data_IF_139663114571
#
_entry.id   IF_139663114571
#
_cell.length_a   1.000
_cell.length_b   1.000
_cell.length_c   1.000
_cell.angle_alpha   90.00
_cell.angle_beta   90.00
_cell.angle_gamma   90.00
#
_symmetry.space_group_name_H-M   'P 1'
#
loop_
_entity.id
_entity.type
_entity.pdbx_description
1 polymer ?
#
# COMPACT_ATOMS: atom_id res chain seq x y z
N UNK A 1 -8.83 19.85 2.23
CA UNK A 1 -7.08 18.74 1.49
C UNK A 1 -7.35 17.70 1.88
N UNK A 2 -6.39 17.40 0.87
CA UNK A 2 -6.07 15.74 1.55
C UNK A 2 -5.41 15.87 3.13
N UNK A 3 -4.12 17.25 2.64
CA UNK A 3 -3.24 17.03 3.73
C UNK A 3 -4.32 17.41 5.47
N UNK A 4 -5.34 18.06 5.88
CA UNK A 4 -5.91 18.34 6.09
C UNK A 4 -7.20 17.53 6.88
N UNK A 5 -7.13 16.91 6.03
CA UNK A 5 -8.17 15.31 6.19
C UNK A 5 -7.50 14.39 6.72
N UNK A 6 -6.15 13.83 6.29
CA UNK A 6 -5.29 12.79 7.19
C UNK A 6 -4.82 13.45 8.55
N UNK A 7 -4.47 14.34 8.71
CA UNK A 7 -4.19 15.31 10.15
C UNK A 7 -5.41 15.13 11.00
N UNK A 8 -6.79 15.35 10.35
CA UNK A 8 -7.67 15.26 11.16
C UNK A 8 -8.21 13.65 11.52
N UNK A 9 -7.75 12.79 10.72
CA UNK A 9 -8.34 11.49 11.08
C UNK A 9 -6.95 10.96 12.68
N UNK A 10 -5.99 11.45 11.68
CA UNK A 10 -4.80 10.82 12.88
C UNK A 10 -5.09 11.58 14.28
N UNK A 11 -5.26 12.93 14.55
CA UNK A 11 -5.59 13.28 15.52
C UNK A 11 -7.29 12.70 16.58
N UNK A 12 -7.78 12.47 15.62
CA UNK A 12 -9.40 12.29 16.49
C UNK A 12 -8.71 10.68 16.37
N UNK A 13 -8.07 10.06 15.87
CA UNK A 13 -7.80 8.51 16.48
C UNK A 13 -8.68 7.44 16.13
N UNK A 14 -9.75 7.52 15.37
CA UNK A 14 -10.91 7.02 14.92
C UNK A 14 -10.70 5.96 13.72
N UNK A 15 -9.94 4.13 14.12
CA UNK A 15 -10.10 3.42 13.67
C UNK A 15 -11.18 2.29 14.01
N UNK A 16 -11.17 1.42 13.24
CA UNK A 16 -11.79 0.16 14.11
C UNK A 16 -11.08 -0.15 14.99
N UNK A 17 -11.87 -0.95 16.15
CA UNK A 17 -11.34 -1.65 17.17
C UNK A 17 -10.61 -3.05 16.75
N UNK A 18 -11.08 -3.53 15.72
CA UNK A 18 -10.08 -5.10 15.18
C UNK A 18 -9.27 -4.94 14.37
N UNK A 19 -9.60 -3.62 13.70
CA UNK A 19 -8.33 -3.33 12.69
C UNK A 19 -6.93 -2.78 13.56
N UNK A 20 -7.39 -1.99 14.72
CA UNK A 20 -6.15 -1.74 15.58
C UNK A 20 -5.78 -2.70 16.35
N UNK A 21 -6.39 -4.01 16.49
CA UNK A 21 -5.39 -5.17 17.41
C UNK A 21 -5.03 -5.83 16.17
N UNK A 22 -5.14 -5.98 14.84
CA UNK A 22 -4.52 -6.40 13.72
C UNK A 22 -3.28 -5.69 13.55
N UNK A 23 -3.23 -4.43 13.44
CA UNK A 23 -2.37 -3.58 13.15
C UNK A 23 -1.22 -3.35 14.53
N UNK A 24 -1.83 -3.47 15.81
CA UNK A 24 -0.46 -3.63 17.29
C UNK A 24 0.15 -5.04 16.91
N UNK A 25 -0.53 -5.94 16.12
CA UNK A 25 -0.08 -7.50 16.28
C UNK A 25 1.08 -7.26 15.42
N UNK A 26 0.59 -6.83 14.19
CA UNK A 26 1.77 -6.84 12.88
C UNK A 26 2.18 -5.49 12.64
N UNK A 27 3.08 -5.02 13.68
CA UNK A 27 3.48 -3.45 13.62
C UNK A 27 4.92 -2.87 12.37
N UNK A 28 5.16 -3.84 11.97
CA UNK A 28 6.13 -4.29 11.32
C UNK A 28 5.97 -4.46 9.74
N UNK A 29 5.36 -3.84 9.16
CA UNK A 29 4.83 -4.26 7.83
C UNK A 29 4.79 -3.20 6.42
N UNK A 30 4.30 -3.69 5.24
CA UNK A 30 4.17 -3.08 4.44
C UNK A 30 2.96 -3.32 3.68
N UNK A 31 2.49 -1.75 3.29
CA UNK A 31 1.15 -2.04 2.78
C UNK A 31 0.92 -2.02 1.37
N UNK A 32 0.22 -2.79 0.76
CA UNK A 32 0.10 -3.18 -0.67
C UNK A 32 -1.10 -2.86 -1.11
N UNK A 33 -1.30 -2.39 -2.24
CA UNK A 33 -2.87 -2.05 -2.63
C UNK A 33 -2.92 -2.23 -4.56
N UNK A 34 -3.25 -3.02 -5.54
CA UNK A 34 -2.91 -2.94 -6.82
C UNK A 34 -4.29 -3.54 -7.62
N UNK A 35 -5.02 -2.14 -7.93
CA UNK A 35 -6.16 -1.77 -8.52
C UNK A 35 -5.99 -1.78 -10.10
N UNK A 36 -5.06 -1.56 -10.80
CA UNK A 36 -5.42 -0.41 -11.86
C UNK A 36 -5.46 -1.87 -13.08
N UNK A 37 -6.52 -1.30 -14.21
CA UNK A 37 -6.46 -2.48 -15.60
C UNK A 37 -5.38 -2.47 -16.44
N UNK A 38 -4.26 -1.03 -16.15
CA UNK A 38 -3.19 -1.15 -16.98
C UNK A 38 -2.14 -2.24 -16.73
N UNK A 39 -2.65 -2.80 -14.80
CA UNK A 39 -1.46 -3.47 -14.90
C UNK A 39 -1.95 -4.87 -14.48
N UNK A 40 -3.03 -5.50 -15.37
CA UNK A 40 -3.47 -6.63 -15.46
C UNK A 40 -2.27 -7.58 -15.61
N UNK A 41 -1.56 -7.64 -16.82
CA UNK A 41 -0.99 -8.02 -17.17
C UNK A 41 0.45 -8.65 -16.36
N UNK A 42 0.80 -7.99 -15.30
CA UNK A 42 1.90 -7.26 -14.36
C UNK A 42 1.32 -8.31 -13.01
N UNK A 43 -0.04 -8.23 -13.03
CA UNK A 43 -0.78 -8.68 -11.64
C UNK A 43 0.37 -10.04 -10.97
N UNK A 44 0.19 -11.18 -11.99
CA UNK A 44 0.65 -12.04 -11.20
C UNK A 44 2.04 -12.35 -10.89
N UNK A 45 2.90 -11.45 -11.90
CA UNK A 45 4.09 -11.06 -11.37
C UNK A 45 4.45 -10.23 -10.55
N UNK A 46 3.55 -9.37 -9.76
CA UNK A 46 3.54 -8.43 -8.85
C UNK A 46 3.77 -9.67 -7.58
N UNK A 47 2.72 -10.57 -7.43
CA UNK A 47 2.02 -11.25 -6.52
C UNK A 47 3.00 -12.18 -5.93
N UNK A 48 3.70 -12.72 -7.16
CA UNK A 48 4.74 -13.96 -6.82
C UNK A 48 5.80 -12.75 -5.75
N UNK A 49 6.37 -11.59 -6.43
CA UNK A 49 7.30 -11.25 -5.49
C UNK A 49 6.57 -10.67 -4.27
N UNK A 50 5.74 -10.16 -4.31
CA UNK A 50 5.05 -9.98 -2.76
C UNK A 50 5.12 -11.18 -1.87
N UNK A 51 4.68 -12.48 -2.61
CA UNK A 51 4.72 -14.09 -1.98
C UNK A 51 6.55 -14.23 -1.10
N UNK A 52 7.52 -13.69 -2.37
CA UNK A 52 8.64 -13.97 -1.65
C UNK A 52 8.84 -12.98 -0.95
N UNK A 53 8.87 -11.77 -1.07
CA UNK A 53 8.86 -10.51 0.42
C UNK A 53 8.03 -10.99 1.69
N UNK A 54 7.25 -11.59 1.42
CA UNK A 54 6.17 -12.26 2.81
C UNK A 54 6.87 -13.60 3.55
N UNK A 55 7.98 -14.21 2.72
CA UNK A 55 9.00 -14.93 3.52
C UNK A 55 9.55 -14.33 4.80
N UNK A 56 9.96 -12.99 4.57
CA UNK A 56 10.86 -11.95 5.93
C UNK A 56 10.16 -10.93 6.07
N UNK A 57 8.86 -10.37 5.72
CA UNK A 57 8.27 -9.33 6.28
C UNK A 57 6.96 -9.52 6.09
N UNK A 58 6.15 -8.51 7.13
CA UNK A 58 4.78 -8.98 6.98
C UNK A 58 4.36 -7.90 5.76
N UNK A 59 3.27 -8.27 4.81
CA UNK A 59 2.22 -7.69 3.94
C UNK A 59 1.37 -7.41 4.22
N UNK A 60 0.85 -6.33 4.27
CA UNK A 60 -0.77 -5.98 4.21
C UNK A 60 -1.87 -5.70 3.13
N UNK A 61 -2.62 -6.92 2.28
CA UNK A 61 -2.86 -6.52 1.11
C UNK A 61 -4.33 -5.96 1.37
N UNK A 62 -4.30 -4.72 0.65
CA UNK A 62 -5.87 -4.48 0.49
C UNK A 62 -6.46 -5.06 -0.56
N UNK A 63 -7.57 -5.48 -0.37
CA UNK A 63 -8.21 -6.10 -2.01
C UNK A 63 -9.34 -5.27 -2.57
N UNK A 64 -8.73 -5.10 -4.10
CA UNK A 64 -10.10 -4.35 -4.50
C UNK A 64 -11.39 -4.94 -5.33
N UNK A 65 -12.19 -4.00 -5.63
CA UNK A 65 -13.42 -5.06 -6.04
C UNK A 65 -13.46 -5.49 -7.85
N UNK A 66 -12.32 -4.48 -8.25
CA UNK A 66 -11.96 -5.21 -9.74
C UNK A 66 -11.06 -6.28 -9.76
N UNK A 67 -10.14 -6.45 -9.02
CA UNK A 67 -9.34 -7.63 -8.86
C UNK A 67 -9.85 -8.45 -7.93
N UNK A 68 -10.84 -9.62 -8.86
CA UNK A 68 -10.90 -10.96 -7.89
C UNK A 68 -10.26 -11.73 -7.58
N UNK A 69 -9.38 -12.60 -8.18
CA UNK A 69 -8.54 -13.34 -7.93
C UNK A 69 -7.20 -13.14 -7.20
N UNK A 70 -6.87 -12.18 -6.79
CA UNK A 70 -5.78 -11.99 -5.94
C UNK A 70 -5.25 -13.13 -4.26
N UNK A 71 -6.92 -13.70 -4.08
CA UNK A 71 -6.74 -14.51 -3.16
C UNK A 71 -6.37 -15.94 -3.46
N UNK A 72 -6.17 -15.87 -4.77
CA UNK A 72 -5.57 -17.58 -5.36
C UNK A 72 -4.44 -17.47 -5.21
N UNK A 73 -3.63 -16.76 -5.48
CA UNK A 73 -2.37 -16.24 -6.11
C UNK A 73 -1.25 -15.82 -5.10
N UNK A 74 -1.77 -15.41 -3.97
CA UNK A 74 -1.32 -14.57 -2.68
C UNK A 74 -0.54 -15.50 -1.57
N UNK A 75 0.18 -15.63 -1.26
CA UNK A 75 0.53 -16.71 0.20
C UNK A 75 -0.62 -16.13 1.31
N UNK A 76 -0.63 -17.40 2.22
CA UNK A 76 -0.77 -17.46 3.32
C UNK A 76 -0.18 -16.41 4.18
N UNK A 77 0.87 -16.29 3.75
CA UNK A 77 1.98 -14.86 4.77
C UNK A 77 1.11 -14.05 4.80
N UNK A 78 0.29 -13.58 3.86
CA UNK A 78 0.19 -12.17 3.36
C UNK A 78 -1.03 -12.37 3.67
N UNK A 79 -1.27 -11.15 4.49
CA UNK A 79 -3.02 -10.74 5.51
C UNK A 79 -3.42 -10.07 4.37
N UNK A 80 -4.48 -10.44 3.69
CA UNK A 80 -5.80 -9.89 3.06
C UNK A 80 -6.75 -9.37 3.49
N UNK A 81 -6.82 -8.15 3.70
CA UNK A 81 -8.17 -7.23 3.81
C UNK A 81 -8.83 -7.11 2.51
N UNK A 82 -10.50 -6.91 3.15
CA UNK A 82 -11.30 -6.15 2.23
C UNK A 82 -11.24 -4.84 2.17
N UNK A 83 -11.78 -3.98 1.01
CA UNK A 83 -11.94 -2.65 1.07
C UNK A 83 -12.10 -1.92 2.45
N UNK A 84 -11.36 -0.75 2.40
CA UNK A 84 -11.45 -0.17 3.85
C UNK A 84 -12.24 1.41 3.78
N UNK A 85 -12.18 1.65 4.63
CA UNK A 85 -13.23 3.03 4.76
C UNK A 85 -11.94 3.96 4.82
N UNK A 86 -12.55 5.04 4.43
CA UNK A 86 -11.26 6.02 4.32
C UNK A 86 -10.26 6.50 5.37
N UNK A 87 -11.14 6.45 6.96
CA UNK A 87 -10.37 6.66 7.87
C UNK A 87 -9.68 5.36 8.14
N UNK A 88 -10.01 3.82 7.86
CA UNK A 88 -9.49 3.29 8.60
C UNK A 88 -7.83 2.99 7.18
N UNK A 89 -8.17 3.49 6.26
CA UNK A 89 -6.96 3.33 5.44
C UNK A 89 -5.94 4.45 5.61
N UNK A 90 -6.35 5.61 5.78
CA UNK A 90 -5.70 6.53 6.41
C UNK A 90 -4.75 5.71 7.61
N UNK A 91 -5.29 5.01 8.80
CA UNK A 91 -4.59 4.64 9.86
C UNK A 91 -3.45 3.39 9.40
N UNK A 92 -3.84 2.63 8.41
CA UNK A 92 -3.13 1.73 8.25
C UNK A 92 -2.06 1.99 7.58
N UNK A 93 -2.34 3.20 6.46
CA UNK A 93 -1.30 4.14 6.15
C UNK A 93 0.02 4.23 7.32
N UNK A 94 -0.48 5.10 7.82
CA UNK A 94 0.06 5.89 9.13
C UNK A 94 0.79 5.54 9.78
N UNK A 95 0.42 3.41 10.29
CA UNK A 95 1.77 2.87 10.81
C UNK A 95 2.51 1.69 9.62
N UNK A 96 2.32 1.90 8.80
CA UNK A 96 3.26 1.20 8.15
C UNK A 96 4.66 1.37 7.51
N UNK A 97 5.40 0.86 7.10
CA UNK A 97 7.04 0.77 7.39
C UNK A 97 7.15 1.68 5.71
N UNK A 98 5.98 1.49 4.68
CA UNK A 98 6.01 2.21 3.35
C UNK A 98 4.77 0.98 2.78
N UNK A 99 4.62 1.96 1.58
CA UNK A 99 3.82 1.44 0.49
C UNK A 99 3.93 1.21 -0.87
N UNK A 100 3.11 0.21 -1.60
CA UNK A 100 3.74 -0.66 -2.39
C UNK A 100 2.35 -0.50 -3.06
N UNK A 101 2.29 0.10 -4.13
CA UNK A 101 0.84 0.64 -5.01
C UNK A 101 0.72 1.27 -6.67
N UNK A 102 -0.26 1.13 -6.78
CA UNK A 102 -0.59 2.11 -8.07
C UNK A 102 -1.69 2.68 -8.09
N UNK A 103 -2.02 3.04 -7.03
CA UNK A 103 -3.13 4.17 -6.75
C UNK A 103 -2.55 5.59 -6.79
N UNK A 104 -2.97 6.32 -7.67
CA UNK A 104 -2.70 7.96 -8.03
C UNK A 104 -3.14 8.66 -5.79
N UNK A 105 -4.43 8.43 -5.28
CA UNK A 105 -4.66 8.88 -4.26
C UNK A 105 -3.55 8.14 -3.44
N UNK A 106 -2.70 7.26 -2.90
CA UNK A 106 -2.49 7.27 -2.39
C UNK A 106 -0.74 7.84 -2.14
N UNK A 107 -0.30 8.06 -3.30
CA UNK A 107 0.68 9.05 -3.63
C UNK A 107 0.63 10.06 -3.01
N UNK A 108 -0.73 10.88 -2.49
CA UNK A 108 -0.77 12.28 -1.83
C UNK A 108 -0.82 12.09 -0.25
N UNK A 109 -1.40 10.59 -0.32
CA UNK A 109 -1.19 10.23 1.23
C UNK A 109 -0.24 10.21 1.83
N UNK A 110 0.65 9.34 1.39
CA UNK A 110 2.10 8.79 1.50
C UNK A 110 2.61 9.88 1.47
N UNK A 111 2.74 11.06 1.04
CA UNK A 111 3.69 12.77 1.39
C UNK A 111 2.84 13.44 2.30
N UNK A 112 1.73 12.97 2.65
CA UNK A 112 1.07 13.92 3.89
C UNK A 112 1.94 13.46 5.20
N UNK A 113 1.53 11.97 4.95
CA UNK A 113 1.71 11.00 6.36
C UNK A 113 3.68 10.57 6.37
N UNK A 114 4.33 11.24 5.65
CA UNK A 114 5.78 11.15 5.69
C UNK A 114 6.02 9.80 5.33
N UNK A 115 5.55 9.05 4.60
CA UNK A 115 6.08 7.72 4.02
C UNK A 115 6.06 7.34 2.29
N UNK A 116 7.21 6.44 2.57
CA UNK A 116 7.73 6.29 1.09
C UNK A 116 6.67 5.45 0.49
N UNK A 117 6.36 5.32 -0.68
CA UNK A 117 5.92 4.61 -1.77
C UNK A 117 6.69 4.20 -3.09
N UNK A 118 6.58 2.86 -3.04
CA UNK A 118 6.92 2.19 -4.79
C UNK A 118 5.52 1.84 -5.57
N UNK A 119 6.02 3.02 -6.40
CA UNK A 119 4.77 3.46 -6.95
C UNK A 119 4.72 2.33 -8.62
N UNK A 120 3.89 0.92 -8.93
CA UNK A 120 3.52 0.42 -9.36
C UNK A 120 2.76 0.78 -10.74
N UNK A 121 3.52 1.52 -11.57
CA UNK A 121 3.50 2.39 -12.70
C UNK A 121 4.94 2.18 -13.43
N UNK A 122 4.54 2.86 -15.05
CA UNK A 122 5.67 3.17 -15.80
C UNK A 122 5.71 5.04 -15.95
N UNK A 123 4.49 4.92 -15.34
CA UNK A 123 4.26 6.73 -15.74
C UNK A 123 3.59 7.79 -14.07
N UNK A 124 3.97 9.09 -13.76
CA UNK A 124 3.34 9.24 -12.88
C UNK A 124 2.36 10.11 -13.68
N UNK A 125 1.28 10.62 -13.03
CA UNK A 125 0.43 11.52 -13.07
C UNK A 125 0.80 13.09 -11.85
N UNK A 126 2.08 12.03 -10.84
CA UNK A 126 1.39 13.09 -9.85
C UNK A 126 3.10 13.59 -9.27
N UNK A 127 4.27 14.12 -10.35
CA UNK A 127 5.17 14.75 -10.29
C UNK A 127 5.80 14.57 -8.60
N UNK A 128 4.83 15.41 -7.86
CA UNK A 128 5.29 15.88 -6.74
C UNK A 128 5.49 14.88 -5.85
N UNK A 129 4.82 13.54 -6.13
CA UNK A 129 5.40 12.42 -5.16
C UNK A 129 7.03 12.36 -5.58
N UNK A 130 7.22 12.13 -6.40
CA UNK A 130 8.79 11.63 -7.08
C UNK A 130 9.65 13.13 -6.82
N UNK A 131 9.07 14.33 -6.57
CA UNK A 131 10.20 15.18 -6.74
C UNK A 131 10.48 15.20 -5.08
N UNK A 132 9.29 14.80 -4.35
CA UNK A 132 9.61 15.14 -2.47
C UNK A 132 10.39 14.31 -1.79
N UNK A 133 10.81 13.21 -2.75
CA UNK A 133 11.78 12.19 -2.68
C UNK A 133 11.09 10.57 -2.30
N UNK A 134 9.20 11.11 -2.11
CA UNK A 134 8.65 10.21 -0.85
C UNK A 134 8.66 8.53 -2.23
N UNK A 135 7.75 9.31 -2.96
CA UNK A 135 7.78 8.26 -4.65
C UNK A 135 8.88 7.33 -5.58
N UNK A 136 8.67 6.43 -5.84
CA UNK A 136 9.62 6.00 -7.28
C UNK A 136 8.79 5.18 -7.39
N UNK A 137 9.23 5.62 -9.07
CA UNK A 137 7.83 4.83 -10.46
C UNK A 137 9.27 3.22 -10.47
N UNK A 138 8.41 2.48 -9.96
CA UNK A 138 9.34 0.78 -10.36
C UNK A 138 8.37 -0.23 -11.61
N UNK A 139 7.25 0.42 -11.96
CA UNK A 139 6.66 -0.52 -13.56
C UNK A 139 6.27 -1.65 -12.18
N UNK A 140 6.21 -2.94 -12.68
CA UNK A 140 6.52 -4.15 -12.02
C UNK A 140 7.59 -4.55 -11.32
N UNK A 141 8.39 -4.11 -10.96
CA UNK A 141 9.76 -4.53 -10.17
C UNK A 141 9.75 -4.31 -9.21
N UNK A 142 9.02 -4.93 -7.96
CA UNK A 142 8.76 -4.98 -6.32
C UNK A 142 9.95 -5.16 -5.75
N UNK A 143 11.01 -6.63 -5.95
CA UNK A 143 11.85 -6.80 -5.13
C UNK A 143 13.28 -6.28 -5.59
N UNK A 144 13.06 -5.64 -6.43
CA UNK A 144 14.73 -4.94 -6.74
C UNK A 144 15.06 -3.39 -6.15
N UNK A 145 13.69 -3.09 -5.84
CA UNK A 145 13.45 -1.73 -5.53
C UNK A 145 12.76 -1.63 -3.54
N UNK A 146 12.64 -2.69 -3.18
CA UNK A 146 12.20 -2.59 -2.27
C UNK A 146 13.21 -1.94 -0.81
N UNK A 147 14.51 -1.88 -1.19
CA UNK A 147 15.20 -1.12 -0.13
C UNK A 147 14.96 0.73 -0.38
N UNK A 148 13.72 1.20 -1.01
CA UNK A 148 13.57 2.37 -1.11
C UNK A 148 12.88 2.56 -0.09
N UNK A 149 12.12 1.92 0.28
CA UNK A 149 10.84 2.05 1.29
C UNK A 149 11.44 2.00 3.04
#
# INVERSE_FOLDING_TARGET
TIVDSCANIIEKGKSSQHLNELISKNNDYYLCTLHRRENIHNFESMWKQLNQLSQNKTIIYIKHPSVSNSKDFLSKNIIQLDPLPYQDMVFVIDKSNGIISDSGGLQEEAICLDKNILICRDTSERPETIDSGHGKLIGSDILNNIQFL
#
